data_IF_917607457543
#
_entry.id   IF_917607457543
#
_cell.length_a   1.000
_cell.length_b   1.000
_cell.length_c   1.000
_cell.angle_alpha   90.00
_cell.angle_beta   90.00
_cell.angle_gamma   90.00
#
_symmetry.space_group_name_H-M   'P 1'
#
loop_
_entity.id
_entity.type
_entity.pdbx_description
1 polymer ?
#
# COMPACT_ATOMS: atom_id res chain seq x y z
N UNK A 1 4.56 -4.12 -8.04
CA UNK A 1 4.40 -3.12 -7.66
C UNK A 1 5.61 -2.10 -7.30
N UNK A 2 6.22 -3.32 -6.33
CA UNK A 2 7.96 -3.36 -5.81
C UNK A 2 8.53 -2.14 -7.02
N UNK A 3 8.88 -3.11 -7.67
CA UNK A 3 9.87 -3.04 -8.99
C UNK A 3 9.72 -1.42 -9.58
N UNK A 4 8.28 -1.26 -9.91
CA UNK A 4 7.87 0.10 -10.15
C UNK A 4 8.04 1.71 -9.25
N UNK A 5 8.88 0.98 -8.01
CA UNK A 5 8.15 2.05 -6.90
C UNK A 5 9.79 2.09 -6.43
N UNK A 6 10.97 1.33 -6.70
CA UNK A 6 12.22 1.74 -6.90
C UNK A 6 12.83 1.95 -7.42
N UNK A 7 12.16 1.72 -9.11
CA UNK A 7 12.95 2.61 -10.20
C UNK A 7 12.19 3.97 -10.11
N UNK A 8 10.79 4.30 -9.79
CA UNK A 8 10.54 5.53 -10.07
C UNK A 8 10.96 6.49 -8.74
N UNK A 9 11.63 5.87 -7.13
CA UNK A 9 12.33 6.33 -5.99
C UNK A 9 13.81 6.64 -6.77
N UNK A 10 14.10 6.32 -7.35
CA UNK A 10 15.65 6.05 -7.79
C UNK A 10 15.49 7.42 -9.40
N UNK A 11 14.48 7.58 -10.10
CA UNK A 11 14.54 8.54 -10.87
C UNK A 11 14.38 9.91 -10.34
N UNK A 12 13.63 10.00 -8.91
CA UNK A 12 13.77 11.14 -7.70
C UNK A 12 14.80 12.02 -7.56
N UNK A 13 15.78 10.03 -6.63
CA UNK A 13 16.60 10.55 -5.76
C UNK A 13 17.78 9.55 -6.89
N UNK A 14 18.27 10.04 -8.05
CA UNK A 14 19.68 9.65 -8.49
C UNK A 14 20.64 9.13 -7.33
N UNK A 15 20.98 8.21 -7.19
CA UNK A 15 22.56 7.71 -6.20
C UNK A 15 21.96 7.68 -5.17
N UNK A 16 20.77 7.09 -4.79
CA UNK A 16 20.56 6.73 -3.57
C UNK A 16 20.60 5.10 -3.26
N UNK A 17 21.41 5.07 -1.76
CA UNK A 17 20.76 3.56 -1.88
C UNK A 17 19.80 2.80 -0.83
N UNK A 18 19.89 1.76 -0.92
CA UNK A 18 18.61 0.97 -0.75
C UNK A 18 17.92 1.68 0.97
N UNK A 19 18.64 2.03 2.05
CA UNK A 19 18.34 2.06 3.31
C UNK A 19 17.63 3.51 3.22
N UNK A 20 18.56 4.84 2.41
CA UNK A 20 17.77 6.02 1.99
C UNK A 20 16.08 5.75 1.44
N UNK A 21 16.32 5.00 0.22
CA UNK A 21 14.80 5.16 -0.22
C UNK A 21 14.02 4.77 0.33
N UNK A 22 14.22 3.02 1.42
CA UNK A 22 13.36 3.29 2.52
C UNK A 22 13.21 4.10 3.48
N UNK A 23 14.05 5.10 4.13
CA UNK A 23 13.75 6.25 4.66
C UNK A 23 12.80 6.45 4.08
N UNK A 24 12.99 7.88 2.84
CA UNK A 24 12.13 8.63 2.21
C UNK A 24 10.58 7.67 2.00
N UNK A 25 10.77 5.93 2.12
CA UNK A 25 9.23 5.58 1.90
C UNK A 25 8.62 5.85 3.15
N UNK A 26 9.47 5.70 4.15
CA UNK A 26 8.72 6.37 5.84
C UNK A 26 8.45 6.93 6.12
N UNK A 27 9.06 8.31 5.66
CA UNK A 27 9.14 10.21 5.99
C UNK A 27 7.79 10.29 4.83
N UNK A 28 7.60 9.58 3.63
CA UNK A 28 6.36 10.19 3.19
C UNK A 28 4.81 9.17 3.45
N UNK A 29 5.61 8.24 4.75
CA UNK A 29 4.35 7.33 4.86
C UNK A 29 3.68 6.48 3.98
N UNK A 30 4.25 5.90 2.94
CA UNK A 30 4.21 4.90 1.96
C UNK A 30 3.26 3.79 2.73
N UNK A 31 3.77 3.15 3.85
CA UNK A 31 2.71 2.28 4.43
C UNK A 31 1.38 1.57 4.63
N UNK A 32 0.54 3.58 4.57
CA UNK A 32 -0.60 3.27 4.19
C UNK A 32 -1.30 2.70 2.51
N UNK A 33 -0.68 2.78 1.54
CA UNK A 33 -0.61 2.42 0.07
C UNK A 33 0.01 1.35 -0.28
N UNK A 34 1.45 1.07 -0.18
CA UNK A 34 1.91 -0.04 -0.30
C UNK A 34 1.94 -0.89 0.86
N UNK A 35 2.11 -1.88 0.38
CA UNK A 35 2.42 -3.26 1.53
C UNK A 35 3.93 -3.79 0.80
N UNK A 36 4.50 -3.39 1.87
CA UNK A 36 6.33 -3.96 1.49
C UNK A 36 6.56 -4.24 2.71
N UNK A 37 7.51 -5.60 2.82
CA UNK A 37 8.75 -5.55 3.73
C UNK A 37 10.22 -5.55 3.15
N UNK A 38 11.05 -4.97 4.45
CA UNK A 38 12.12 -4.23 3.84
C UNK A 38 13.34 -6.00 3.24
N UNK A 39 12.91 -7.03 3.35
CA UNK A 39 13.71 -8.37 2.82
C UNK A 39 12.68 -8.32 1.36
N UNK A 40 11.32 -8.59 1.23
CA UNK A 40 10.62 -7.80 -0.18
C UNK A 40 11.21 -6.88 -0.95
N UNK A 41 11.41 -5.65 -0.12
CA UNK A 41 12.49 -4.75 -0.82
C UNK A 41 14.27 -4.83 -1.24
N UNK A 42 14.59 -5.45 -0.54
CA UNK A 42 16.09 -5.55 -0.90
C UNK A 42 16.01 -6.71 -2.16
N UNK A 43 14.98 -7.72 -1.76
CA UNK A 43 14.96 -8.90 -2.87
C UNK A 43 14.82 -8.30 -4.43
N UNK A 44 14.13 -7.26 -4.62
CA UNK A 44 13.35 -6.60 -5.38
C UNK A 44 14.61 -5.63 -6.57
N UNK A 45 15.18 -4.99 -5.23
CA UNK A 45 16.43 -4.33 -5.46
C UNK A 45 17.80 -4.86 -6.18
N UNK A 46 18.12 -6.17 -5.67
CA UNK A 46 18.85 -6.99 -6.26
C UNK A 46 18.44 -7.47 -7.45
N UNK A 47 17.61 -8.19 -7.85
CA UNK A 47 16.74 -8.07 -9.01
C UNK A 47 16.67 -7.47 -10.49
N UNK A 48 16.26 -5.92 -9.81
CA UNK A 48 16.95 -4.85 -10.84
C UNK A 48 18.09 -4.61 -11.29
N UNK A 49 19.05 -4.93 -10.27
CA UNK A 49 20.66 -4.78 -10.58
C UNK A 49 21.30 -5.52 -11.03
N UNK A 50 20.29 -7.14 -11.04
CA UNK A 50 20.85 -8.32 -11.79
C UNK A 50 20.53 -7.97 -13.36
N UNK A 51 19.30 -7.42 -13.58
CA UNK A 51 18.58 -7.09 -14.85
C UNK A 51 18.99 -6.24 -15.61
N UNK A 52 20.00 -5.30 -14.85
CA UNK A 52 20.36 -4.12 -15.14
C UNK A 52 19.62 -3.35 -15.66
N UNK A 53 18.48 -2.76 -14.72
CA UNK A 53 17.57 -2.11 -14.80
C UNK A 53 18.02 -0.73 -14.10
N UNK A 54 19.05 -1.17 -12.69
CA UNK A 54 19.41 0.12 -12.05
C UNK A 54 20.88 -1.01 -11.99
N UNK A 55 21.92 0.12 -11.95
CA UNK A 55 23.77 -0.04 -11.66
C UNK A 55 24.23 0.89 -10.48
N UNK A 56 24.94 0.52 -10.01
CA UNK A 56 25.87 0.74 -8.99
C UNK A 56 27.11 1.53 -9.43
N UNK A 57 26.93 2.72 -8.65
CA UNK A 57 27.41 4.17 -9.14
C UNK A 57 28.78 4.10 -7.52
N UNK A 58 30.04 3.82 -8.03
CA UNK A 58 31.05 4.27 -6.79
C UNK A 58 30.90 6.22 -6.24
N UNK A 59 30.94 6.45 -5.22
CA UNK A 59 31.40 7.85 -4.40
C UNK A 59 32.41 8.11 -4.84
N UNK A 60 32.77 9.24 -5.44
CA UNK A 60 34.19 9.75 -5.09
C UNK A 60 35.13 10.19 -4.13
N UNK A 61 34.10 10.20 -3.02
CA UNK A 61 34.30 10.79 -1.63
C UNK A 61 34.33 9.77 -0.16
N UNK A 62 35.67 9.43 0.02
CA UNK A 62 36.20 8.22 0.61
C UNK A 62 35.77 8.19 2.07
N UNK A 63 34.71 8.00 2.01
CA UNK A 63 34.36 7.30 3.74
C UNK A 63 33.32 6.26 3.62
N UNK A 64 32.87 5.01 4.10
CA UNK A 64 31.98 3.99 3.62
C UNK A 64 31.75 3.91 2.29
N UNK A 65 31.98 2.49 1.73
CA UNK A 65 31.19 1.80 0.63
C UNK A 65 30.08 1.76 0.35
N UNK A 66 29.78 2.50 0.08
CA UNK A 66 28.11 2.96 -0.02
C UNK A 66 27.77 2.69 -1.83
N UNK A 67 26.80 1.57 -2.10
CA UNK A 67 26.19 1.12 -3.14
C UNK A 67 25.65 2.28 -3.69
N UNK A 68 25.74 3.29 -4.10
CA UNK A 68 24.64 4.01 -4.49
C UNK A 68 24.30 3.67 -5.92
N UNK A 69 22.74 3.35 -6.14
CA UNK A 69 22.07 3.14 -7.70
C UNK A 69 21.32 4.37 -8.69
N UNK A 70 21.91 4.51 -9.47
CA UNK A 70 21.24 4.55 -10.28
C UNK A 70 20.45 3.69 -11.37
N UNK A 71 19.25 4.41 -12.24
CA UNK A 71 18.30 3.90 -13.70
C UNK A 71 19.48 3.81 -14.56
N UNK A 72 19.55 2.56 -15.31
CA UNK A 72 20.23 2.45 -16.81
C UNK A 72 18.87 2.76 -17.97
N UNK A 73 19.15 3.07 -19.27
CA UNK A 73 18.14 3.27 -20.12
C UNK A 73 17.00 2.19 -20.01
N UNK A 74 17.88 0.85 -19.57
CA UNK A 74 17.16 -0.40 -19.92
C UNK A 74 16.06 -0.45 -18.96
N UNK A 75 16.34 0.18 -17.89
CA UNK A 75 15.20 0.64 -16.41
C UNK A 75 14.12 1.48 -16.58
N UNK A 76 14.62 3.04 -17.63
CA UNK A 76 13.89 3.51 -18.04
C UNK A 76 12.65 2.93 -18.32
N UNK A 77 13.00 2.30 -19.71
CA UNK A 77 12.29 1.52 -20.65
C UNK A 77 11.06 0.69 -19.43
N UNK A 78 11.58 -0.34 -19.01
CA UNK A 78 10.83 -1.11 -17.56
C UNK A 78 9.82 -0.09 -16.73
N UNK A 79 10.63 0.65 -16.89
CA UNK A 79 9.99 1.83 -15.88
C UNK A 79 8.70 2.59 -16.74
N UNK A 80 8.71 2.48 -18.03
CA UNK A 80 7.18 3.12 -18.75
C UNK A 80 6.29 2.07 -18.67
N UNK A 81 6.82 0.82 -19.18
CA UNK A 81 6.37 -0.38 -19.50
C UNK A 81 5.29 -0.49 -17.94
N UNK A 82 5.57 -0.39 -16.32
CA UNK A 82 5.52 -1.01 -15.73
C UNK A 82 4.42 0.30 -15.18
N UNK A 83 4.56 1.34 -15.72
CA UNK A 83 3.82 2.27 -15.81
C UNK A 83 2.44 2.37 -16.10
N UNK A 84 2.31 1.42 -17.21
CA UNK A 84 1.39 0.93 -18.10
C UNK A 84 0.90 0.00 -17.64
N UNK A 85 1.71 -1.02 -17.44
CA UNK A 85 1.11 -2.37 -16.37
C UNK A 85 0.18 -2.46 -15.48
N UNK A 86 0.72 -1.24 -14.54
CA UNK A 86 -0.18 -0.86 -13.20
C UNK A 86 -1.23 0.01 -13.51
N UNK A 87 -1.15 0.97 -13.96
CA UNK A 87 -2.41 2.31 -14.38
C UNK A 87 -3.62 1.72 -15.40
N UNK A 88 -3.17 0.68 -16.08
CA UNK A 88 -4.39 -0.01 -16.98
C UNK A 88 -4.64 -1.17 -16.38
N UNK A 89 -4.57 -1.36 -15.24
CA UNK A 89 -5.04 -2.79 -14.50
C UNK A 89 -6.26 -2.15 -13.55
N UNK A 90 -7.31 -2.64 -13.70
CA UNK A 90 -8.73 -3.04 -13.25
C UNK A 90 -8.66 -4.17 -11.95
N UNK A 91 -8.18 -4.02 -11.02
CA UNK A 91 -8.67 -5.09 -9.92
C UNK A 91 -9.72 -5.31 -9.31
N UNK A 92 -9.92 -6.42 -8.72
CA UNK A 92 -11.61 -6.45 -8.12
C UNK A 92 -11.41 -6.49 -6.40
N UNK A 93 -12.28 -5.93 -5.91
CA UNK A 93 -12.18 -5.71 -4.46
C UNK A 93 -12.20 -6.95 -3.97
N UNK A 94 -11.42 -7.66 -3.27
CA UNK A 94 -11.29 -8.80 -2.09
C UNK A 94 -10.93 -8.85 -0.75
N UNK A 95 -11.86 -9.01 0.03
CA UNK A 95 -11.65 -8.81 1.60
C UNK A 95 -11.65 -10.13 2.43
N UNK A 96 -10.59 -10.39 3.21
CA UNK A 96 -10.92 -11.46 3.80
C UNK A 96 -11.82 -11.70 4.45
N UNK A 97 -12.49 -10.71 4.92
CA UNK A 97 -13.85 -10.94 5.68
C UNK A 97 -14.71 -11.38 4.63
N UNK A 98 -14.69 -11.64 3.31
CA UNK A 98 -15.98 -12.24 2.41
C UNK A 98 -15.46 -13.66 2.78
N UNK A 99 -14.42 -14.28 3.02
CA UNK A 99 -14.41 -15.77 2.95
C UNK A 99 -15.29 -16.01 4.74
N UNK A 100 -15.13 -14.84 5.72
CA UNK A 100 -16.33 -15.54 6.74
C UNK A 100 -17.35 -15.73 6.17
N UNK A 101 -17.72 -14.25 5.50
CA UNK A 101 -19.25 -14.42 5.15
C UNK A 101 -19.56 -15.66 4.64
N UNK A 102 -19.15 -16.16 3.72
CA UNK A 102 -19.30 -17.30 2.72
C UNK A 102 -19.93 -18.49 3.68
N UNK A 103 -19.93 -18.65 4.87
CA UNK A 103 -19.83 -19.51 5.54
C UNK A 103 -20.47 -19.09 6.60
N UNK A 104 -21.04 -17.83 6.95
CA UNK A 104 -21.88 -17.21 8.25
C UNK A 104 -22.90 -17.67 8.75
N UNK A 105 -23.29 -18.64 7.50
CA UNK A 105 -25.00 -19.50 8.24
C UNK A 105 -24.61 -20.84 8.60
N UNK A 106 -22.71 -21.06 8.58
CA UNK A 106 -22.61 -22.34 9.43
C UNK A 106 -21.87 -22.20 10.86
N UNK A 107 -22.05 -21.15 11.19
CA UNK A 107 -21.70 -20.13 12.31
C UNK A 107 -22.24 -19.47 13.15
N UNK A 108 -21.97 -19.58 14.44
CA UNK A 108 -22.70 -19.06 15.83
C UNK A 108 -22.74 -17.60 15.20
N UNK A 109 -24.40 -16.96 15.18
CA UNK A 109 -24.58 -15.59 14.60
C UNK A 109 -24.39 -14.85 15.59
N UNK A 110 -24.39 -14.99 17.26
CA UNK A 110 -24.13 -13.97 17.37
C UNK A 110 -22.13 -13.35 17.69
N UNK A 111 -21.59 -14.77 17.10
CA UNK A 111 -20.04 -14.28 17.37
C UNK A 111 -19.76 -13.88 15.93
N UNK A 112 -20.64 -14.32 14.80
CA UNK A 112 -20.32 -13.08 13.99
C UNK A 112 -20.62 -11.93 13.78
N UNK A 113 -21.54 -11.45 14.65
CA UNK A 113 -22.05 -10.33 14.75
C UNK A 113 -20.83 -9.18 15.85
N UNK A 114 -19.94 -10.04 16.56
CA UNK A 114 -18.54 -9.35 16.65
C UNK A 114 -17.76 -9.21 15.72
N UNK A 115 -17.70 -9.96 14.44
CA UNK A 115 -16.50 -9.85 13.73
C UNK A 115 -17.13 -8.75 12.90
N UNK A 116 -18.18 -8.92 12.57
CA UNK A 116 -18.60 -6.78 12.13
C UNK A 116 -18.06 -6.15 12.53
N UNK A 117 -18.85 -6.14 14.15
CA UNK A 117 -18.47 -4.97 14.98
C UNK A 117 -16.94 -5.09 14.93
N UNK A 118 -15.70 -5.71 15.08
CA UNK A 118 -14.59 -5.69 14.72
C UNK A 118 -14.15 -4.85 13.52
N UNK A 119 -14.65 -5.10 12.52
CA UNK A 119 -14.18 -4.80 10.95
C UNK A 119 -14.73 -3.02 11.02
N UNK A 120 -16.06 -2.65 12.07
CA UNK A 120 -16.09 -1.44 11.92
C UNK A 120 -15.36 -0.77 12.91
N UNK A 121 -15.17 -1.21 13.69
CA UNK A 121 -14.02 -0.18 14.80
C UNK A 121 -12.71 -0.06 14.05
N UNK A 122 -12.04 -1.43 13.74
CA UNK A 122 -10.27 -1.47 13.10
C UNK A 122 -10.76 -0.42 11.55
N UNK A 123 -11.82 -0.63 10.84
CA UNK A 123 -12.16 0.26 9.41
C UNK A 123 -12.16 2.16 10.26
N UNK A 124 -12.69 2.16 10.54
CA UNK A 124 -12.84 3.29 11.72
C UNK A 124 -11.72 3.88 12.14
N UNK A 125 -10.97 3.46 12.74
CA UNK A 125 -9.51 3.92 13.00
C UNK A 125 -8.31 3.88 12.08
N UNK A 126 -8.80 2.84 10.88
CA UNK A 126 -7.60 3.46 9.66
C UNK A 126 -8.40 4.88 9.13
N UNK A 127 -9.28 4.99 8.69
CA UNK A 127 -10.18 6.53 8.60
C UNK A 127 -9.52 7.49 9.34
N UNK A 128 -9.45 7.68 10.50
CA UNK A 128 -9.08 8.46 11.34
C UNK A 128 -7.38 9.06 11.23
N UNK A 129 -6.53 7.65 11.05
CA UNK A 129 -5.08 7.55 10.53
C UNK A 129 -4.76 8.24 9.22
N UNK A 130 -5.80 7.99 8.09
CA UNK A 130 -5.29 8.55 7.23
C UNK A 130 -6.17 10.62 7.36
N UNK A 131 -7.07 10.74 8.09
CA UNK A 131 -7.60 12.07 7.89
C UNK A 131 -6.08 12.49 8.96
N UNK A 132 -5.77 11.89 10.23
CA UNK A 132 -4.79 12.67 10.57
C UNK A 132 -3.28 13.08 9.45
N UNK A 133 -3.21 12.07 8.84
CA UNK A 133 -2.37 12.05 7.55
C UNK A 133 -3.01 13.05 6.51
N UNK A 134 -4.03 13.56 6.33
CA UNK A 134 -4.21 14.03 4.94
C UNK A 134 -4.05 15.79 5.82
N UNK A 135 -4.57 16.13 7.01
CA UNK A 135 -4.59 17.36 7.68
C UNK A 135 -3.39 18.22 8.28
N UNK A 136 -2.36 16.76 8.56
CA UNK A 136 -0.97 17.58 9.52
C UNK A 136 0.38 17.81 8.68
N UNK A 137 0.19 17.27 7.48
CA UNK A 137 1.15 16.98 6.46
C UNK A 137 1.21 17.94 4.82
N UNK A 138 1.56 18.72 5.06
CA UNK A 138 1.46 19.76 4.24
C UNK A 138 2.80 19.38 2.70
N UNK A 139 3.49 18.80 3.18
CA UNK A 139 4.62 18.05 2.81
C UNK A 139 4.75 17.18 1.39
N UNK A 140 2.91 16.45 1.78
CA UNK A 140 2.52 15.42 0.99
C UNK A 140 2.81 15.94 -0.83
N UNK A 141 3.20 14.72 -1.32
CA UNK A 141 3.09 14.80 -2.81
C UNK A 141 1.70 14.82 -3.53
N UNK A 142 1.34 15.78 -4.05
CA UNK A 142 0.20 15.54 -4.89
C UNK A 142 -0.54 14.68 -5.21
N UNK A 143 -0.16 13.28 -5.82
CA UNK A 143 -0.91 12.34 -6.04
C UNK A 143 -1.11 11.26 -4.84
N UNK A 144 0.22 11.47 -3.79
CA UNK A 144 0.12 10.91 -2.76
C UNK A 144 -1.47 11.35 -1.97
N UNK A 145 -1.52 12.64 -1.66
CA UNK A 145 -3.01 13.01 -1.16
C UNK A 145 -3.66 12.49 -2.24
N UNK A 146 -3.79 12.48 -3.05
CA UNK A 146 -4.82 11.67 -3.90
C UNK A 146 -5.28 10.48 -3.87
N UNK A 147 -4.06 9.38 -3.55
CA UNK A 147 -4.08 7.99 -3.36
C UNK A 147 -4.68 8.19 -1.73
N UNK A 148 -4.26 8.48 -0.45
CA UNK A 148 -4.96 8.86 0.83
C UNK A 148 -6.24 9.36 0.77
N UNK A 149 -6.70 10.18 0.14
CA UNK A 149 -7.95 10.47 -0.14
C UNK A 149 -9.58 9.48 -0.71
N UNK A 150 -8.20 8.50 -1.79
CA UNK A 150 -8.80 7.34 -2.31
C UNK A 150 -9.18 6.40 -1.59
N UNK A 151 -8.22 6.02 -0.49
CA UNK A 151 -7.70 5.01 0.16
C UNK A 151 -8.83 5.38 1.55
N UNK A 152 -9.43 6.55 2.04
CA UNK A 152 -10.37 6.67 2.96
C UNK A 152 -11.40 6.79 2.62
N UNK A 153 -11.96 7.20 1.55
CA UNK A 153 -13.07 6.96 0.57
C UNK A 153 -13.50 5.12 0.69
N UNK A 154 -12.90 4.67 0.27
CA UNK A 154 -12.89 3.13 0.31
C UNK A 154 -13.37 2.84 1.81
N UNK A 155 -12.16 2.85 3.12
CA UNK A 155 -12.97 2.55 3.90
C UNK A 155 -14.56 3.18 4.43
N UNK A 156 -14.33 4.44 4.12
CA UNK A 156 -15.79 4.80 4.49
C UNK A 156 -16.76 4.14 3.61
N UNK A 157 -16.81 3.97 2.74
CA UNK A 157 -18.12 3.01 1.94
C UNK A 157 -18.39 1.26 2.91
N UNK A 158 -16.91 1.05 3.35
CA UNK A 158 -16.97 -0.06 3.77
C UNK A 158 -17.24 -0.05 5.29
N UNK A 159 -17.38 1.36 6.14
CA UNK A 159 -18.33 0.89 7.48
C UNK A 159 -19.69 1.42 7.11
N UNK A 160 -19.62 1.70 5.96
CA UNK A 160 -21.46 2.23 5.95
C UNK A 160 -21.88 0.84 5.96
N UNK A 161 -21.11 -0.08 4.80
CA UNK A 161 -21.94 -1.29 4.22
C UNK A 161 -21.47 -2.78 5.33
N UNK A 162 -20.27 -2.49 6.41
CA UNK A 162 -20.14 -3.65 7.37
C UNK A 162 -21.31 -2.47 8.65
N UNK A 163 -22.04 -1.66 8.88
CA UNK A 163 -22.98 -0.79 9.52
C UNK A 163 -24.92 -2.00 9.18
N UNK A 164 -24.84 -1.59 7.67
CA UNK A 164 -25.78 -2.31 6.93
C UNK A 164 -25.88 -3.71 6.84
N UNK A 165 -24.89 -4.84 7.09
CA UNK A 165 -24.43 -5.49 7.37
C UNK A 165 -24.93 -6.21 8.82
N UNK A 166 -24.61 -5.18 9.41
CA UNK A 166 -24.77 -5.48 11.16
C UNK A 166 -26.46 -5.39 11.29
N UNK A 167 -26.99 -4.49 11.33
CA UNK A 167 -28.33 -3.93 10.94
C UNK A 167 -28.68 -5.28 10.23
N UNK A 168 -28.87 -6.02 9.18
CA UNK A 168 -29.20 -7.04 8.88
C UNK A 168 -29.44 -8.41 9.51
N UNK A 169 -28.07 -8.60 10.01
CA UNK A 169 -28.04 -9.79 10.52
C UNK A 169 -28.48 -9.34 12.10
N UNK A 170 -28.74 -8.51 12.51
CA UNK A 170 -29.36 -8.67 13.74
C UNK A 170 -30.99 -8.14 13.66
N UNK A 171 -31.97 -7.58 12.57
CA UNK A 171 -33.00 -7.78 12.34
C UNK A 171 -33.83 -8.84 11.79
N UNK A 172 -33.12 -10.15 11.50
CA UNK A 172 -33.07 -11.42 11.46
C UNK A 172 -34.13 -12.56 12.59
N UNK A 173 -33.50 -11.80 13.54
CA UNK A 173 -33.43 -12.51 14.93
C UNK A 173 -34.81 -12.15 15.45
N UNK A 174 -35.65 -11.46 14.97
CA UNK A 174 -37.26 -10.80 15.22
C UNK A 174 -38.12 -11.34 14.15
N UNK A 175 -37.86 -12.25 13.36
CA UNK A 175 -38.95 -12.60 12.56
C UNK A 175 -39.22 -14.89 12.78
N UNK A 176 -38.73 -15.15 14.01
CA UNK A 176 -38.70 -16.45 14.11
C UNK A 176 -39.42 -16.69 15.88
#
# INVERSE_FOLDING_TARGET
MIPLLILGLLKQKPGSYGYELLALMEDRHYKYIVNYTKGSFYYNLQQLEEKQYIKKIDQLDDTREKHNYIITERGNKEFEKLMVKYGSKTDYINFSFYAAMLFANEYKKEEFIKLIKIQIEQTKKKIFLLDQTLQHNEAIPTYFKKMLENSRSHHVVNVQWFEELLKDTTSESTSK
#
